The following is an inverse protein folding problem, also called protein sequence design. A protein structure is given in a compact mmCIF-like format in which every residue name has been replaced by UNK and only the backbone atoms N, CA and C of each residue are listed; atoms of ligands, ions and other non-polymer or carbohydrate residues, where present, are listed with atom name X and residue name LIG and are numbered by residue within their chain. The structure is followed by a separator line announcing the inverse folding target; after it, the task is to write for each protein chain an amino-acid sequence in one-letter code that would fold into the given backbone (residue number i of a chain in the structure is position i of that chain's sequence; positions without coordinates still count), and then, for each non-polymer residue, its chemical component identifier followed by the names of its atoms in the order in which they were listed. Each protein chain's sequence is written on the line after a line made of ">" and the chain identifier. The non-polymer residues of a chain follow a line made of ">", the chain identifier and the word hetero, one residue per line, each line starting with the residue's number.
data_IF_126864148595
#
_entry.id   IF_126864148595
#
_cell.length_a   1.000
_cell.length_b   1.000
_cell.length_c   1.000
_cell.angle_alpha   90.00
_cell.angle_beta   90.00
_cell.angle_gamma   90.00
#
_symmetry.space_group_name_H-M   'P 1'
#
loop_
_entity.id
_entity.type
_entity.pdbx_description
1 polymer ?
#
# COMPACT_ATOMS: atom_id res chain seq x y z
N UNK A 1 -21.04 0.00 18.21
CA UNK A 1 -21.00 1.45 18.20
C UNK A 1 -20.94 2.72 16.84
N UNK A 2 -19.34 2.55 16.42
CA UNK A 2 -19.38 3.61 15.29
C UNK A 2 -20.50 3.21 14.32
N UNK A 3 -20.34 2.08 13.59
CA UNK A 3 -21.50 1.39 12.75
C UNK A 3 -22.65 1.75 13.13
N UNK A 4 -23.65 1.57 14.35
CA UNK A 4 -24.66 2.44 14.64
C UNK A 4 -25.02 3.83 14.64
N UNK A 5 -24.30 4.32 15.33
CA UNK A 5 -24.30 5.72 15.07
C UNK A 5 -23.50 6.56 14.68
N UNK A 6 -22.81 6.07 13.32
CA UNK A 6 -21.87 7.08 12.82
C UNK A 6 -20.64 7.36 13.61
N UNK A 7 -19.63 7.96 12.82
CA UNK A 7 -18.43 8.94 13.27
C UNK A 7 -18.70 9.36 14.45
N UNK A 8 -19.37 10.50 14.15
CA UNK A 8 -19.67 11.96 14.78
C UNK A 8 -20.02 11.82 16.18
N UNK A 9 -21.60 10.42 15.84
CA UNK A 9 -22.17 10.54 16.91
C UNK A 9 -21.60 9.86 18.32
N UNK A 10 -20.50 9.38 18.30
CA UNK A 10 -19.50 8.37 18.94
C UNK A 10 -18.49 9.28 19.79
N UNK A 11 -18.55 9.63 21.22
CA UNK A 11 -17.55 9.95 21.85
C UNK A 11 -16.51 9.10 22.22
N UNK A 12 -15.29 9.90 22.39
CA UNK A 12 -14.11 8.53 22.76
C UNK A 12 -14.41 8.34 24.49
N UNK A 13 -14.91 9.19 25.25
CA UNK A 13 -15.36 8.79 26.93
C UNK A 13 -16.54 7.88 26.39
N UNK A 14 -17.21 7.29 25.55
CA UNK A 14 -18.00 6.38 25.71
C UNK A 14 -17.67 5.18 25.23
N UNK A 15 -16.40 5.31 24.39
CA UNK A 15 -15.83 4.08 23.69
C UNK A 15 -14.60 3.65 24.96
N UNK A 16 -14.08 4.72 25.88
CA UNK A 16 -13.60 3.95 27.06
C UNK A 16 -14.20 3.45 28.02
N UNK A 17 -15.61 3.75 28.62
CA UNK A 17 -16.53 3.34 29.12
C UNK A 17 -16.93 1.73 29.14
N UNK A 18 -16.97 1.82 27.71
CA UNK A 18 -17.18 0.56 27.12
C UNK A 18 -16.03 -0.57 27.24
N UNK A 19 -15.21 -0.24 27.36
CA UNK A 19 -14.00 -0.58 27.13
C UNK A 19 -13.33 -0.86 29.03
N UNK A 20 -13.90 -0.31 29.86
CA UNK A 20 -13.63 -0.02 31.39
C UNK A 20 -12.38 0.39 31.52
N UNK A 21 -11.63 1.27 31.02
CA UNK A 21 -10.42 2.16 30.77
C UNK A 21 -11.28 3.49 30.58
N UNK A 22 -9.69 4.28 31.07
CA UNK A 22 -10.08 5.55 31.39
C UNK A 22 -9.81 6.21 29.90
N UNK A 23 -10.90 7.17 29.38
CA UNK A 23 -10.24 8.34 28.13
C UNK A 23 -8.72 8.46 27.96
N UNK A 24 -7.83 8.93 28.98
CA UNK A 24 -6.39 9.26 29.29
C UNK A 24 -5.99 7.95 28.75
N UNK A 25 -6.57 6.60 28.82
CA UNK A 25 -5.73 4.78 28.58
C UNK A 25 -6.25 5.46 27.07
N UNK A 26 -7.32 5.56 26.42
CA UNK A 26 -7.55 5.53 24.79
C UNK A 26 -6.96 6.36 24.14
N UNK A 27 -6.53 7.64 24.50
CA UNK A 27 -5.60 8.32 23.74
C UNK A 27 -4.33 8.47 24.11
N UNK A 28 -3.57 7.79 25.02
CA UNK A 28 -2.45 7.18 25.49
C UNK A 28 -1.91 6.33 24.00
N UNK A 29 -2.78 5.03 23.49
CA UNK A 29 -2.83 4.48 22.64
C UNK A 29 -2.82 5.34 21.31
N UNK A 30 -3.92 5.56 21.16
CA UNK A 30 -4.76 6.38 19.95
C UNK A 30 -5.05 7.80 19.99
N UNK A 31 -4.01 8.77 19.73
CA UNK A 31 -3.56 10.34 19.84
C UNK A 31 -5.15 10.86 19.34
N UNK A 32 -5.60 10.24 18.30
CA UNK A 32 -7.38 10.75 17.58
C UNK A 32 -8.01 10.03 17.41
N UNK A 33 -9.25 10.01 17.75
CA UNK A 33 -10.46 9.03 17.55
C UNK A 33 -10.55 8.66 15.91
N UNK A 34 -9.81 9.48 15.07
CA UNK A 34 -9.41 8.49 13.68
C UNK A 34 -8.65 7.52 13.99
N UNK A 35 -7.71 7.58 14.79
CA UNK A 35 -6.59 6.50 15.13
C UNK A 35 -7.29 5.20 15.71
N UNK A 36 -8.20 5.30 16.39
CA UNK A 36 -8.83 4.36 17.04
C UNK A 36 -9.89 3.54 15.90
N UNK A 37 -9.95 3.85 14.95
CA UNK A 37 -10.71 3.15 13.93
C UNK A 37 -9.40 2.83 12.32
N UNK A 38 -9.00 3.68 12.31
CA UNK A 38 -7.90 3.48 11.35
C UNK A 38 -6.29 3.62 11.41
N UNK A 39 -6.28 2.71 12.36
CA UNK A 39 -4.44 1.99 13.23
C UNK A 39 -4.13 1.68 11.80
N UNK A 40 -2.74 2.12 11.54
CA UNK A 40 -2.00 1.53 10.95
C UNK A 40 -1.16 0.68 11.68
N UNK A 41 -1.01 -0.52 12.09
CA UNK A 41 -0.42 -1.33 12.66
C UNK A 41 0.80 -1.13 12.60
N UNK A 42 2.11 -1.28 13.37
CA UNK A 42 3.48 -1.13 13.56
C UNK A 42 4.05 -2.42 12.75
N UNK A 43 3.64 -3.86 12.77
CA UNK A 43 3.37 -4.49 12.07
C UNK A 43 3.62 -4.68 10.31
N UNK A 44 2.77 -3.57 10.08
CA UNK A 44 2.54 -3.28 8.45
C UNK A 44 3.89 -2.17 8.30
N UNK A 45 3.46 -1.64 8.98
CA UNK A 45 5.31 -0.49 8.60
C UNK A 45 6.55 -1.29 8.35
N UNK A 46 6.34 -2.32 9.68
CA UNK A 46 7.76 -3.19 9.95
C UNK A 46 7.63 -4.10 8.42
N UNK A 47 6.73 -4.92 8.45
CA UNK A 47 6.60 -5.90 7.12
C UNK A 47 6.89 -5.25 5.48
N UNK A 48 6.94 -3.84 5.79
CA UNK A 48 6.57 -3.50 4.17
C UNK A 48 8.53 -2.54 4.58
N UNK A 49 8.72 -2.07 5.39
CA UNK A 49 10.41 -1.58 5.34
C UNK A 49 10.78 -2.85 5.35
N UNK A 50 10.75 -3.93 5.96
CA UNK A 50 11.58 -5.28 6.07
C UNK A 50 11.81 -5.63 4.74
N UNK A 51 10.40 -5.93 3.87
CA UNK A 51 10.20 -6.47 2.83
C UNK A 51 11.05 -5.70 1.46
N UNK A 52 11.13 -3.74 1.44
CA UNK A 52 11.46 -3.62 0.52
C UNK A 52 13.15 -3.00 0.48
N UNK A 53 13.30 -3.59 1.79
CA UNK A 53 15.12 -3.58 2.29
C UNK A 53 15.68 -4.42 1.63
N UNK A 54 15.00 -5.83 1.24
CA UNK A 54 15.57 -7.03 0.90
C UNK A 54 16.29 -7.11 -0.20
N UNK A 55 17.95 -6.82 -0.60
CA UNK A 55 18.80 -6.76 -1.62
C UNK A 55 18.24 -7.50 -2.52
N UNK A 56 18.02 -7.50 -4.05
CA UNK A 56 17.52 -8.69 -5.33
C UNK A 56 16.01 -9.22 -5.27
N UNK A 57 15.29 -8.63 -4.10
CA UNK A 57 13.66 -9.38 -4.39
C UNK A 57 13.01 -7.73 -5.29
N UNK A 58 12.52 -8.39 -5.88
CA UNK A 58 11.35 -7.10 -6.72
C UNK A 58 10.48 -6.59 -5.28
N UNK A 59 10.17 -5.14 -5.48
CA UNK A 59 9.45 -4.20 -4.57
C UNK A 59 8.08 -4.30 -4.82
N UNK A 60 7.72 -4.75 -5.79
CA UNK A 60 6.22 -5.10 -6.34
C UNK A 60 5.92 -6.79 -5.22
N UNK A 61 6.80 -7.46 -5.35
CA UNK A 61 6.47 -8.70 -4.67
C UNK A 61 6.54 -8.61 -2.99
N UNK A 62 7.17 -7.49 -2.75
CA UNK A 62 7.52 -7.40 -1.13
C UNK A 62 5.85 -6.33 -0.99
N UNK A 63 5.43 -5.65 -1.46
CA UNK A 63 4.16 -5.08 -0.98
C UNK A 63 2.74 -5.81 -2.06
N UNK A 64 3.21 -6.84 -2.49
CA UNK A 64 2.20 -7.18 -2.70
C UNK A 64 1.55 -8.72 -1.23
N UNK A 65 3.16 -9.05 -0.75
CA UNK A 65 2.91 -9.92 0.19
C UNK A 65 2.31 -9.07 1.28
N UNK A 66 2.52 -8.03 1.43
CA UNK A 66 2.14 -7.10 2.93
C UNK A 66 0.46 -7.20 2.71
N UNK A 67 0.21 -6.80 1.66
CA UNK A 67 -1.64 -6.26 1.06
C UNK A 67 -2.38 -8.15 0.63
N UNK A 68 -1.58 -9.02 0.51
CA UNK A 68 -2.07 -10.80 0.36
C UNK A 68 -2.17 -11.51 1.89
N UNK A 69 -1.11 -10.94 2.94
CA UNK A 69 -1.62 -10.98 4.20
C UNK A 69 -2.60 -10.03 5.04
N UNK A 70 -2.44 -9.08 5.08
CA UNK A 70 -3.96 -7.96 5.37
C UNK A 70 -4.77 -8.88 4.55
N UNK A 71 -5.20 -8.95 3.47
CA UNK A 71 -6.61 -9.78 2.90
C UNK A 71 -7.04 -10.88 3.20
N UNK A 72 -5.55 -11.84 3.34
CA UNK A 72 -6.09 -13.37 3.68
C UNK A 72 -6.56 -13.31 5.55
N UNK A 73 -6.11 -12.57 6.40
CA UNK A 73 -6.44 -12.35 7.79
C UNK A 73 -7.50 -11.58 7.90
N UNK A 74 -8.25 -10.96 7.05
CA UNK A 74 -9.55 -10.25 6.75
C UNK A 74 -10.67 -11.28 6.33
N UNK A 75 -10.30 -12.23 4.76
CA UNK A 75 -10.99 -13.09 4.44
C UNK A 75 -11.38 -14.49 5.29
N UNK A 76 -10.13 -14.66 6.20
CA UNK A 76 -10.06 -15.69 7.22
C UNK A 76 -11.10 -15.42 8.03
N UNK A 77 -11.27 -13.99 8.52
CA UNK A 77 -12.22 -13.15 9.40
C UNK A 77 -13.46 -13.81 9.42
N UNK A 78 -13.59 -13.29 8.00
CA UNK A 78 -14.94 -13.24 7.50
C UNK A 78 -15.75 -14.78 7.39
N UNK A 79 -14.98 -15.73 7.03
CA UNK A 79 -14.90 -17.40 7.16
C UNK A 79 -15.16 -18.20 8.55
N UNK A 80 -14.60 -17.27 9.30
CA UNK A 80 -14.94 -17.92 10.95
C UNK A 80 -15.90 -17.17 11.49
N UNK A 81 -16.42 -16.66 10.48
CA UNK A 81 -18.38 -16.05 11.39
C UNK A 81 -18.75 -16.93 11.23
N UNK A 82 -20.03 -17.63 11.70
CA UNK A 82 -21.31 -18.14 11.95
C UNK A 82 -22.00 -17.86 10.58
N UNK A 83 -22.42 -16.25 10.46
CA UNK A 83 -22.55 -15.74 9.58
C UNK A 83 -21.54 -14.95 8.58
N UNK A 84 -20.83 -15.22 7.52
CA UNK A 84 -20.00 -14.88 6.42
C UNK A 84 -20.93 -13.82 6.45
N UNK A 85 -21.83 -13.86 5.80
CA UNK A 85 -22.63 -12.76 4.55
C UNK A 85 -22.89 -11.61 5.73
N UNK A 86 -23.48 -11.82 7.08
CA UNK A 86 -23.08 -10.27 8.38
C UNK A 86 -22.28 -9.97 8.42
N UNK A 87 -20.95 -10.82 8.25
CA UNK A 87 -19.50 -10.19 8.77
C UNK A 87 -19.16 -9.65 7.33
N UNK A 88 -19.66 -9.75 6.41
CA UNK A 88 -19.17 -8.92 4.61
C UNK A 88 -20.24 -7.82 4.82
N UNK A 89 -20.92 -7.28 5.46
CA UNK A 89 -21.73 -6.72 5.25
C UNK A 89 -21.57 -5.75 6.19
N UNK A 90 -20.56 -6.05 7.16
CA UNK A 90 -20.02 -5.32 8.37
C UNK A 90 -19.12 -4.66 7.91
N UNK A 91 -17.75 -5.15 7.17
CA UNK A 91 -16.84 -4.92 6.58
C UNK A 91 -17.05 -3.75 5.16
N UNK A 92 -18.25 -4.11 4.71
CA UNK A 92 -18.73 -3.24 3.46
C UNK A 92 -19.37 -2.10 4.67
N UNK A 93 -20.32 -1.67 5.57
CA UNK A 93 -20.45 -0.62 6.03
C UNK A 93 -19.40 0.15 7.11
N UNK A 94 -18.25 -0.79 7.18
CA UNK A 94 -16.92 -0.15 7.68
C UNK A 94 -16.51 0.55 6.83
N UNK A 95 -16.36 0.04 5.68
CA UNK A 95 -15.74 1.00 4.47
C UNK A 95 -16.65 1.87 3.92
N UNK A 96 -17.89 2.40 4.40
CA UNK A 96 -19.03 3.30 3.63
C UNK A 96 -18.48 4.00 4.81
N UNK A 97 -18.56 4.05 6.00
CA UNK A 97 -18.25 4.81 7.65
C UNK A 97 -16.86 5.76 7.27
N UNK A 98 -16.26 5.15 6.67
CA UNK A 98 -14.36 5.42 5.95
C UNK A 98 -14.81 6.71 4.84
N UNK A 99 -15.13 6.45 3.98
CA UNK A 99 -16.19 7.02 2.91
C UNK A 99 -16.67 8.28 3.06
N UNK A 100 -17.67 8.72 3.70
CA UNK A 100 -18.92 8.95 4.21
C UNK A 100 -17.95 10.28 5.15
N UNK A 101 -17.08 9.72 6.07
CA UNK A 101 -16.85 10.72 7.27
C UNK A 101 -15.13 11.62 6.54
N UNK A 102 -15.28 12.71 6.43
CA UNK A 102 -14.32 13.62 5.88
C UNK A 102 -12.85 13.43 6.30
N UNK A 103 -13.33 13.69 7.67
CA UNK A 103 -11.81 13.54 9.11
C UNK A 103 -11.19 12.15 8.98
N UNK A 104 -12.02 11.15 9.09
CA UNK A 104 -11.56 9.46 8.44
C UNK A 104 -10.58 9.63 6.79
N UNK A 105 -11.03 10.24 6.07
CA UNK A 105 -10.98 10.22 4.68
C UNK A 105 -9.29 10.92 4.56
N UNK A 106 -8.93 12.44 5.74
CA UNK A 106 -8.13 12.99 5.62
C UNK A 106 -6.57 12.29 6.39
N UNK A 107 -7.49 11.50 7.29
CA UNK A 107 -6.53 10.42 8.10
C UNK A 107 -6.02 9.50 7.24
N UNK A 108 -7.27 8.73 6.41
CA UNK A 108 -6.15 7.66 5.24
C UNK A 108 -5.17 8.00 4.46
N UNK A 109 -5.34 9.43 4.04
CA UNK A 109 -4.34 10.07 3.50
C UNK A 109 -2.84 10.71 4.23
N UNK A 110 -3.06 10.63 5.34
CA UNK A 110 -1.66 11.13 6.17
C UNK A 110 -1.43 9.82 6.74
N UNK A 111 -2.11 8.39 7.01
CA UNK A 111 -1.59 7.00 7.24
C UNK A 111 -1.03 6.80 5.43
N UNK A 112 -1.13 7.02 4.61
CA UNK A 112 -1.26 6.29 2.96
C UNK A 112 0.27 7.35 3.07
N UNK A 113 0.45 8.63 3.23
CA UNK A 113 1.81 9.88 3.30
C UNK A 113 2.71 8.86 4.01
N UNK A 114 2.58 8.50 5.39
CA UNK A 114 3.29 7.90 6.11
C UNK A 114 4.23 6.31 5.17
N UNK A 115 2.93 5.81 5.01
CA UNK A 115 3.51 4.42 4.34
C UNK A 115 5.08 4.78 2.94
N UNK A 116 4.43 6.02 2.32
CA UNK A 116 5.31 6.09 1.06
C UNK A 116 6.69 6.99 1.68
N UNK A 117 6.26 7.48 3.08
CA UNK A 117 7.65 8.06 3.49
C UNK A 117 8.93 6.47 4.06
N UNK A 118 8.13 5.61 4.57
CA UNK A 118 8.89 4.44 4.74
C UNK A 118 9.51 3.40 3.45
N UNK A 119 8.63 3.32 2.64
CA UNK A 119 9.02 3.01 1.34
C UNK A 119 9.86 3.46 0.65
N UNK A 120 9.91 5.01 0.87
CA UNK A 120 10.91 5.85 0.16
C UNK A 120 12.59 5.45 0.80
N UNK A 121 11.94 5.57 1.93
CA UNK A 121 13.20 5.76 3.37
C UNK A 121 14.34 4.31 2.37
N UNK A 122 13.24 3.09 2.34
CA UNK A 122 13.95 1.57 2.08
C UNK A 122 14.24 1.69 1.18
N UNK A 123 13.62 2.10 -0.35
CA UNK A 123 14.11 2.10 -1.47
C UNK A 123 15.38 3.03 -1.60
N UNK A 124 15.78 3.92 -1.07
CA UNK A 124 16.68 4.81 -1.19
C UNK A 124 17.65 4.40 -0.38
N UNK A 125 17.37 3.59 0.44
CA UNK A 125 18.70 2.69 1.17
C UNK A 125 19.20 1.99 0.18
N UNK A 126 18.45 0.93 -0.34
CA UNK A 126 18.71 -0.33 -1.31
C UNK A 126 19.30 0.86 -2.84
N UNK A 127 18.98 1.84 -3.13
CA UNK A 127 20.22 2.36 -4.09
C UNK A 127 20.76 3.13 -4.12
N UNK A 128 21.35 3.26 -2.72
CA UNK A 128 22.51 4.45 -2.34
C UNK A 128 22.19 6.19 -2.81
N UNK A 129 20.39 6.52 -2.52
CA UNK A 129 19.96 7.70 -3.01
C UNK A 129 19.62 7.80 -1.62
N UNK A 130 19.25 9.80 -2.07
CA UNK A 130 18.14 10.29 -0.60
C UNK A 130 17.18 9.84 -1.07
N UNK A 131 16.21 9.79 0.21
CA UNK A 131 14.43 9.68 0.52
C UNK A 131 14.09 10.53 -0.65
N UNK A 132 14.76 11.61 -0.63
CA UNK A 132 14.07 13.24 -1.08
C UNK A 132 14.26 13.39 -2.11
N UNK A 133 14.90 12.36 -3.27
CA UNK A 133 15.28 11.88 -4.75
C UNK A 133 13.64 12.17 -5.21
N UNK A 134 13.65 12.29 -5.92
CA UNK A 134 12.24 11.82 -7.22
C UNK A 134 12.04 10.74 -7.35
N UNK A 135 13.01 9.43 -7.67
CA UNK A 135 12.81 8.41 -8.09
C UNK A 135 12.41 7.07 -6.87
N UNK A 136 13.42 7.49 -5.29
CA UNK A 136 12.40 6.51 -4.48
C UNK A 136 11.02 7.20 -3.87
N UNK A 137 11.10 8.61 -4.48
CA UNK A 137 9.59 8.82 -3.97
C UNK A 137 8.36 8.54 -4.88
N UNK A 138 8.85 8.54 -6.11
CA UNK A 138 7.60 8.14 -7.23
C UNK A 138 7.47 6.76 -7.32
N UNK A 139 8.66 5.70 -7.18
CA UNK A 139 8.66 4.48 -7.02
C UNK A 139 7.75 4.19 -5.29
N UNK A 140 7.91 4.45 -4.56
CA UNK A 140 7.21 4.46 -3.10
C UNK A 140 5.60 5.07 -3.50
N UNK A 141 5.39 5.93 -4.18
CA UNK A 141 4.27 6.36 -4.62
C UNK A 141 3.34 5.48 -4.89
N UNK A 142 4.30 4.84 -6.58
CA UNK A 142 3.65 3.82 -7.67
C UNK A 142 3.53 2.45 -6.53
N UNK A 143 4.17 1.72 -5.86
CA UNK A 143 3.56 0.74 -5.08
C UNK A 143 2.92 1.28 -4.18
N UNK A 144 2.93 1.94 -3.25
CA UNK A 144 1.79 2.03 -2.34
C UNK A 144 0.26 2.92 -2.50
N UNK A 145 -0.09 2.93 -4.04
CA UNK A 145 -0.97 3.27 -4.30
C UNK A 145 -1.46 1.94 -4.94
N UNK A 146 -0.88 0.80 -4.36
CA UNK A 146 -1.98 -0.62 -4.66
C UNK A 146 -2.91 -0.86 -3.34
N UNK A 147 -2.45 -0.09 -2.41
CA UNK A 147 -3.39 0.05 -1.67
C UNK A 147 -5.21 0.35 -1.46
N UNK A 148 -5.25 2.06 -2.04
CA UNK A 148 -6.33 2.46 -2.74
C UNK A 148 -6.97 1.89 -4.02
N UNK A 149 -6.33 0.08 -4.53
CA UNK A 149 -6.41 -0.49 -5.65
C UNK A 149 -7.29 -1.61 -4.70
N UNK A 150 -6.77 -2.48 -3.98
CA UNK A 150 -7.28 -3.15 -3.22
C UNK A 150 -8.42 -2.70 -1.80
N UNK A 151 -7.98 -1.62 -1.50
CA UNK A 151 -9.95 -1.06 -1.06
C UNK A 151 -10.31 -0.97 -1.67
N UNK A 152 -10.77 -0.67 -3.09
CA UNK A 152 -11.74 -0.01 -3.88
C UNK A 152 -11.98 -1.72 -4.13
N UNK A 153 -11.31 -2.37 -4.86
CA UNK A 153 -11.35 -4.12 -5.67
C UNK A 153 -12.26 -4.80 -4.76
N UNK A 154 -12.41 -4.46 -2.95
CA UNK A 154 -12.77 -5.41 -1.68
C UNK A 154 -14.40 -4.93 -2.02
N UNK A 155 -14.80 -3.45 -2.03
CA UNK A 155 -15.94 -2.34 -1.78
C UNK A 155 -16.88 -3.17 -3.11
N UNK A 156 -16.05 -3.94 -4.52
CA UNK A 156 -17.13 -4.15 -5.56
C UNK A 156 -17.56 -5.35 -5.46
N UNK A 157 -16.36 -6.43 -4.78
CA UNK A 157 -16.39 -7.76 -4.97
C UNK A 157 -17.62 -8.25 -3.85
N UNK A 158 -17.13 -7.53 -2.37
CA UNK A 158 -17.88 -7.74 -1.01
C UNK A 158 -19.64 -7.53 -1.65
N UNK A 159 -19.84 -6.95 -3.14
CA UNK A 159 -21.39 -6.83 -2.86
C UNK A 159 -22.03 -7.70 -3.40
N UNK A 160 -21.18 -8.41 -4.20
CA UNK A 160 -21.54 -9.81 -5.26
C UNK A 160 -21.38 -10.80 -5.29
N UNK A 161 -20.40 -10.92 -4.63
CA UNK A 161 -19.76 -12.31 -4.20
C UNK A 161 -20.11 -12.46 -2.29
N UNK A 162 -20.23 -14.13 -2.81
CA UNK A 162 -20.81 -14.59 -1.40
C UNK A 162 -20.07 -15.32 -0.41
N UNK A 163 -18.68 -15.73 -1.18
CA UNK A 163 -18.10 -16.76 -0.61
C UNK A 163 -16.61 -15.74 -0.17
N UNK A 164 -15.76 -16.02 0.79
CA UNK A 164 -15.02 -15.20 1.61
C UNK A 164 -13.86 -15.57 0.24
N UNK A 165 -13.13 -16.92 -0.07
CA UNK A 165 -12.71 -17.30 -0.92
C UNK A 165 -12.41 -16.49 -2.03
N UNK A 166 -13.67 -16.28 -2.81
CA UNK A 166 -13.99 -16.17 -4.58
C UNK A 166 -13.69 -14.67 -4.23
N UNK A 167 -13.64 -13.72 -2.87
CA UNK A 167 -13.64 -12.40 -2.89
C UNK A 167 -11.68 -12.37 -2.89
N UNK A 168 -11.64 -12.74 -1.62
CA UNK A 168 -9.93 -13.28 -1.75
C UNK A 168 -9.37 -13.35 -3.08
N UNK A 169 -9.72 -14.24 -3.89
CA UNK A 169 -9.39 -14.21 -5.38
C UNK A 169 -9.61 -13.19 -6.35
N UNK A 170 -10.78 -12.93 -6.39
CA UNK A 170 -10.99 -11.79 -7.15
C UNK A 170 -10.63 -10.18 -6.66
N UNK A 171 -10.32 -9.89 -5.78
CA UNK A 171 -9.00 -8.61 -5.02
C UNK A 171 -7.79 -9.05 -5.77
N UNK A 172 -7.13 -10.16 -4.90
CA UNK A 172 -5.94 -10.47 -5.55
C UNK A 172 -5.76 -10.34 -6.65
N UNK A 173 -6.57 -10.96 -7.89
CA UNK A 173 -6.56 -10.65 -9.21
C UNK A 173 -6.89 -9.22 -10.04
N UNK A 174 -7.17 -8.22 -8.84
CA UNK A 174 -7.58 -6.44 -9.34
C UNK A 174 -5.87 -6.37 -8.55
N UNK A 175 -5.61 -6.54 -7.83
CA UNK A 175 -4.61 -5.72 -7.66
C UNK A 175 -2.99 -6.23 -8.08
N UNK A 176 -3.00 -7.75 -8.54
CA UNK A 176 -1.44 -8.43 -9.34
C UNK A 176 -1.85 -7.24 -10.92
N UNK A 177 -2.99 -7.18 -11.49
CA UNK A 177 -3.02 -6.77 -12.63
C UNK A 177 -2.98 -4.96 -12.57
N UNK A 178 -2.93 -4.54 -11.73
CA UNK A 178 -2.15 -3.10 -11.40
C UNK A 178 -0.76 -3.28 -11.03
N UNK A 179 -0.51 -3.86 -9.97
CA UNK A 179 0.78 -4.32 -10.20
C UNK A 179 1.90 -4.41 -11.36
N UNK A 180 1.30 -5.90 -12.42
CA UNK A 180 1.73 -5.44 -13.38
C UNK A 180 2.21 -4.37 -14.56
N UNK A 181 1.18 -3.47 -14.23
CA UNK A 181 1.73 -2.02 -14.83
C UNK A 181 2.45 -1.43 -14.27
N UNK A 182 2.29 -1.24 -12.54
CA UNK A 182 3.70 -0.90 -11.80
C UNK A 182 5.13 -1.45 -12.18
N UNK A 183 5.24 -2.70 -12.33
CA UNK A 183 6.60 -3.34 -12.60
C UNK A 183 6.74 -2.87 -13.59
N UNK A 184 6.16 -3.20 -14.87
CA UNK A 184 6.41 -2.51 -16.34
C UNK A 184 7.14 -1.45 -16.32
N UNK A 185 6.32 -0.01 -15.76
CA UNK A 185 6.75 1.03 -15.52
C UNK A 185 8.67 0.96 -14.54
N UNK A 186 8.40 0.38 -13.57
CA UNK A 186 9.78 0.36 -12.53
C UNK A 186 10.79 -0.25 -13.35
N UNK A 187 10.62 -0.94 -14.54
CA UNK A 187 11.52 -2.21 -15.14
C UNK A 187 12.18 -0.89 -16.34
N UNK A 188 11.30 0.02 -16.35
CA UNK A 188 12.17 0.75 -17.62
C UNK A 188 12.68 1.99 -16.62
N UNK A 189 12.95 2.04 -15.56
CA UNK A 189 13.50 3.00 -14.72
C UNK A 189 14.57 2.16 -14.47
N UNK A 190 15.16 0.68 -13.80
CA UNK A 190 15.93 0.01 -13.88
C UNK A 190 17.69 0.18 -15.09
N UNK A 191 16.82 0.19 -16.36
CA UNK A 191 17.12 0.86 -17.40
C UNK A 191 18.14 2.11 -17.49
N UNK A 192 17.93 2.77 -16.66
CA UNK A 192 18.21 4.04 -16.95
C UNK A 192 19.37 4.48 -15.94
N UNK A 193 19.81 3.33 -14.56
CA UNK A 193 20.86 3.68 -13.41
C UNK A 193 21.62 2.39 -14.42
N UNK A 194 21.57 1.74 -14.73
CA UNK A 194 23.00 0.81 -15.35
C UNK A 194 23.27 1.88 -16.06
N UNK A 195 25.07 1.67 -16.55
CA UNK A 195 26.41 2.37 -16.62
C UNK A 195 26.03 2.32 -18.12
N UNK A 196 25.68 3.05 -19.07
CA UNK A 196 25.49 2.87 -20.49
C UNK A 196 27.10 2.03 -21.10
N UNK A 197 26.74 0.69 -21.91
CA UNK A 197 27.84 0.64 -22.63
C UNK A 197 28.56 1.00 -23.48
N UNK A 198 29.64 1.55 -23.82
CA UNK A 198 30.06 2.69 -24.55
C UNK A 198 29.81 2.11 -25.80
N UNK A 199 29.24 2.64 -27.06
CA UNK A 199 29.46 2.32 -28.28
C UNK A 199 30.74 2.06 -28.56
N UNK A 200 30.98 0.64 -29.55
CA UNK A 200 31.99 0.50 -29.94
C UNK A 200 32.73 1.59 -31.14
N UNK A 201 33.75 1.93 -30.66
CA UNK A 201 34.71 2.90 -31.28
C UNK A 201 34.43 2.76 -32.87
N UNK A 202 33.52 3.10 -33.89
CA UNK A 202 33.79 2.97 -35.14
C UNK A 202 35.27 3.62 -35.61
N UNK A 203 35.97 2.66 -35.95
CA UNK A 203 37.15 2.81 -36.53
C UNK A 203 36.74 3.77 -37.44
N UNK A 204 37.43 4.51 -38.14
CA UNK A 204 37.44 5.52 -39.18
C UNK A 204 38.83 4.85 -39.89
N UNK A 205 38.11 4.59 -41.17
CA UNK A 205 39.51 3.74 -42.02
C UNK A 205 40.40 4.65 -42.29
N UNK A 206 41.36 4.75 -42.47
CA UNK A 206 42.89 6.04 -43.80
C UNK A 206 41.79 6.35 -44.94
N UNK A 207 41.75 7.84 -44.97
CA UNK A 207 41.65 7.96 -46.28
C UNK A 207 42.85 8.08 -47.37
N UNK A 208 42.66 7.62 -47.96
CA UNK A 208 44.31 6.94 -48.76
C UNK A 208 43.89 8.21 -49.94
N UNK A 209 44.64 8.97 -50.31
CA UNK A 209 45.31 9.69 -51.62
C UNK A 209 45.46 10.76 -51.84
N UNK A 210 46.31 11.77 -52.03
CA UNK A 210 46.90 12.53 -53.50
C UNK A 210 48.46 12.91 -53.36
N UNK A 211 49.01 12.65 -54.46
CA UNK A 211 50.15 12.83 -55.00
C UNK A 211 50.52 14.12 -55.21
N UNK A 212 50.90 15.23 -54.46
CA UNK A 212 51.74 17.00 -55.16
C UNK A 212 52.59 16.65 -56.49
N UNK A 213 52.26 17.44 -57.37
CA UNK A 213 53.44 17.70 -58.10
C UNK A 213 54.53 18.13 -57.68
#
# INVERSE_FOLDING_TARGET
>A
MFLDHGFDGVRVAEIAQACGVSEKTVFNYFPTKESLILDLDEATMTALRTGLAIPGRCPVDAVLRVLSDELHGMTSWIAAQDDSGQAAAMIRRFRELIRSTPSLRAYHRDMTDRLIGVAAEALAKRTGMSPDDPEPQIAATALIGLWPIQFRSLGKHLKVVRAPEQVHKAVTADVRRAAELIEAGLASFKALGEPSTPLPATHSEPETGLPTR
#
